data_IF_901000263123
#
_entry.id   IF_901000263123
#
_cell.length_a   1.000
_cell.length_b   1.000
_cell.length_c   1.000
_cell.angle_alpha   90.00
_cell.angle_beta   90.00
_cell.angle_gamma   90.00
#
_symmetry.space_group_name_H-M   'P 1'
#
loop_
_entity.id
_entity.type
_entity.pdbx_description
1 polymer ?
#
# COMPACT_ATOMS: atom_id res chain seq x y z
N UNK A 1 7.24 -9.07 -9.27
CA UNK A 1 5.92 -8.93 -9.97
C UNK A 1 4.86 -7.60 -9.86
N UNK A 2 4.70 -7.11 -8.68
CA UNK A 2 3.78 -5.82 -8.41
C UNK A 2 4.32 -4.68 -8.79
N UNK A 3 5.96 -4.31 -8.80
CA UNK A 3 6.79 -3.52 -9.01
C UNK A 3 6.96 -3.58 -10.84
N UNK A 4 6.66 -4.47 -11.62
CA UNK A 4 6.88 -4.91 -12.73
C UNK A 4 5.57 -4.18 -13.64
N UNK A 5 4.36 -4.64 -12.91
CA UNK A 5 3.28 -4.46 -12.97
C UNK A 5 2.65 -3.25 -13.04
N UNK A 6 3.37 -2.43 -11.86
CA UNK A 6 3.13 -1.41 -11.61
C UNK A 6 3.67 -0.08 -12.33
N UNK A 7 4.78 -0.37 -12.75
CA UNK A 7 5.85 0.18 -13.81
C UNK A 7 5.11 0.13 -15.05
N UNK A 8 4.90 -1.19 -15.68
CA UNK A 8 4.37 -1.28 -17.25
C UNK A 8 3.18 -0.10 -17.36
N UNK A 9 1.69 -0.58 -16.52
CA UNK A 9 1.10 -0.20 -16.66
C UNK A 9 1.10 1.77 -16.17
N UNK A 10 2.05 2.06 -15.35
CA UNK A 10 2.39 3.78 -15.76
C UNK A 10 2.84 4.00 -17.07
N UNK A 11 3.44 3.47 -17.58
CA UNK A 11 4.44 3.41 -19.22
C UNK A 11 2.68 3.47 -20.04
N UNK A 12 2.14 3.00 -19.89
CA UNK A 12 1.02 2.97 -21.00
C UNK A 12 0.13 4.37 -20.78
N UNK A 13 -0.20 4.67 -19.47
CA UNK A 13 -0.95 5.94 -19.22
C UNK A 13 -0.14 7.38 -19.82
N UNK A 14 1.22 6.92 -19.61
CA UNK A 14 2.01 8.33 -20.09
C UNK A 14 1.82 8.59 -21.65
N UNK A 15 2.12 7.14 -22.49
CA UNK A 15 2.06 7.38 -23.63
C UNK A 15 0.80 7.48 -23.88
N UNK A 16 -0.55 7.12 -23.59
CA UNK A 16 -1.84 7.58 -24.14
C UNK A 16 -2.13 9.33 -23.63
N UNK A 17 -1.39 9.76 -22.71
CA UNK A 17 -1.45 11.21 -21.94
C UNK A 17 -0.60 11.64 -23.10
N UNK A 18 0.26 11.52 -24.05
CA UNK A 18 0.99 12.03 -24.82
C UNK A 18 0.19 12.20 -25.99
N UNK A 19 -0.54 11.02 -26.40
CA UNK A 19 -1.40 11.12 -27.84
C UNK A 19 -2.60 11.55 -27.30
N UNK A 20 -2.92 12.34 -26.06
CA UNK A 20 -3.81 13.04 -25.55
C UNK A 20 -3.19 14.55 -25.75
N UNK A 21 -2.05 14.95 -26.26
CA UNK A 21 -1.23 16.24 -26.31
C UNK A 21 -1.02 16.69 -24.71
N UNK A 22 -0.56 15.63 -24.36
CA UNK A 22 0.31 15.94 -23.29
C UNK A 22 1.99 16.53 -23.53
N UNK A 23 2.75 17.25 -23.38
CA UNK A 23 3.93 17.95 -24.28
C UNK A 23 5.08 17.96 -23.12
N UNK A 24 4.54 17.57 -22.02
CA UNK A 24 4.99 18.34 -20.60
C UNK A 24 6.55 16.83 -20.35
N UNK A 25 6.32 15.70 -21.09
CA UNK A 25 7.10 14.34 -20.27
C UNK A 25 8.42 13.91 -21.57
N UNK A 26 9.57 14.40 -20.99
CA UNK A 26 10.88 14.08 -21.71
C UNK A 26 11.34 12.49 -20.93
N UNK A 27 11.41 11.62 -21.67
CA UNK A 27 12.25 10.33 -20.88
C UNK A 27 13.84 10.95 -20.96
N UNK A 28 14.30 10.27 -19.11
CA UNK A 28 15.80 11.32 -19.18
C UNK A 28 16.34 9.78 -18.90
N UNK A 29 15.63 8.52 -19.41
CA UNK A 29 16.67 7.00 -19.09
C UNK A 29 16.72 6.31 -20.54
N UNK A 30 17.68 5.57 -20.80
CA UNK A 30 18.05 4.82 -21.74
C UNK A 30 16.66 3.62 -21.81
N UNK A 31 16.58 3.38 -23.11
CA UNK A 31 15.67 2.31 -23.74
C UNK A 31 15.65 1.08 -22.33
N UNK A 32 14.40 0.81 -22.37
CA UNK A 32 14.11 -0.61 -21.59
C UNK A 32 14.64 -1.50 -22.31
N UNK A 33 15.46 -2.00 -21.42
CA UNK A 33 16.62 -3.45 -22.14
C UNK A 33 16.14 -4.31 -21.36
N UNK A 34 15.75 -5.73 -21.40
CA UNK A 34 15.49 -6.76 -20.87
C UNK A 34 15.71 -6.57 -19.55
N UNK A 35 16.56 -6.03 -18.93
CA UNK A 35 17.27 -5.77 -17.63
C UNK A 35 16.11 -4.89 -16.67
N UNK A 36 15.57 -4.26 -17.34
CA UNK A 36 13.86 -3.73 -16.53
C UNK A 36 13.27 -4.83 -15.61
N UNK A 37 13.22 -5.93 -16.19
CA UNK A 37 12.30 -7.16 -15.44
C UNK A 37 12.78 -8.14 -15.25
N UNK A 38 14.64 -7.80 -14.78
CA UNK A 38 15.46 -8.70 -13.49
C UNK A 38 15.12 -7.68 -12.24
N UNK A 39 14.18 -8.70 -11.44
CA UNK A 39 14.00 -8.28 -10.25
C UNK A 39 15.28 -7.96 -9.85
N UNK A 40 16.02 -6.16 -9.23
CA UNK A 40 17.02 -6.29 -8.52
C UNK A 40 17.08 -6.58 -7.19
N UNK A 41 17.18 -8.35 -6.86
CA UNK A 41 16.98 -8.39 -5.54
C UNK A 41 17.13 -7.68 -4.04
N UNK A 42 18.39 -6.61 -4.59
CA UNK A 42 18.97 -5.94 -3.71
C UNK A 42 17.93 -4.75 -3.09
N UNK A 43 17.17 -3.95 -4.41
CA UNK A 43 16.03 -3.37 -4.65
C UNK A 43 15.20 -3.54 -3.98
N UNK A 44 14.31 -5.05 -3.68
CA UNK A 44 13.48 -5.61 -3.04
C UNK A 44 13.39 -5.81 -1.65
N UNK A 45 14.63 -6.15 -1.36
CA UNK A 45 15.67 -6.32 -0.15
C UNK A 45 15.47 -5.14 0.63
N UNK A 46 15.48 -3.95 0.17
CA UNK A 46 16.10 -2.50 0.62
C UNK A 46 14.02 -1.96 0.92
N UNK A 47 13.56 -2.49 -0.13
CA UNK A 47 12.15 -2.12 -0.21
C UNK A 47 11.62 -2.90 0.82
N UNK A 48 11.18 -4.07 0.99
CA UNK A 48 11.05 -5.35 2.49
C UNK A 48 11.35 -4.78 3.31
N UNK A 49 12.46 -4.27 3.96
CA UNK A 49 13.45 -4.44 4.68
C UNK A 49 12.89 -2.61 5.33
N UNK A 50 12.54 -1.97 4.31
CA UNK A 50 12.06 -0.19 4.75
C UNK A 50 10.50 -0.65 4.99
N UNK A 51 9.90 -1.56 4.47
CA UNK A 51 8.58 -1.78 5.02
C UNK A 51 8.13 -2.27 6.10
N UNK A 52 9.17 -3.15 6.21
CA UNK A 52 9.01 -3.91 7.65
C UNK A 52 9.42 -2.87 8.62
N UNK A 53 10.59 -2.01 8.63
CA UNK A 53 11.18 -1.03 9.50
C UNK A 53 9.49 0.33 9.82
N UNK A 54 8.76 0.22 8.84
CA UNK A 54 8.09 1.36 9.20
C UNK A 54 6.94 0.90 9.44
N UNK A 55 6.69 -0.87 9.82
CA UNK A 55 5.48 -1.23 10.10
C UNK A 55 5.93 -1.15 11.70
N UNK A 56 7.23 -1.57 11.75
CA UNK A 56 7.78 -1.81 13.25
C UNK A 56 7.25 -0.04 14.13
N UNK A 57 7.72 1.43 13.33
CA UNK A 57 7.15 2.43 13.75
C UNK A 57 5.90 2.75 14.15
N UNK A 58 4.67 1.93 12.99
CA UNK A 58 3.52 1.80 13.33
C UNK A 58 3.18 1.18 14.04
N UNK A 59 3.53 0.11 14.95
CA UNK A 59 2.98 -0.75 15.71
C UNK A 59 4.07 -1.22 16.77
N UNK A 60 4.84 -0.27 17.12
CA UNK A 60 5.74 -0.67 18.20
C UNK A 60 5.46 -1.67 19.37
N UNK A 61 6.16 -2.63 19.23
CA UNK A 61 6.45 -3.53 20.96
C UNK A 61 6.05 -5.11 20.50
N UNK A 62 6.50 -5.77 19.69
CA UNK A 62 6.65 -7.24 19.69
C UNK A 62 7.71 -7.32 20.49
N UNK A 63 7.63 -8.43 21.45
CA UNK A 63 9.11 -7.92 22.15
C UNK A 63 10.10 -9.20 21.05
N UNK A 64 11.50 -8.58 21.24
CA UNK A 64 12.47 -8.84 20.41
C UNK A 64 13.18 -10.04 19.62
N UNK A 65 12.47 -11.20 20.21
CA UNK A 65 12.61 -12.63 19.89
C UNK A 65 12.13 -12.58 18.91
N UNK A 66 10.40 -12.72 19.23
CA UNK A 66 9.43 -13.27 18.34
C UNK A 66 9.51 -12.26 17.00
N UNK A 67 10.21 -11.02 17.28
CA UNK A 67 9.86 -9.78 16.34
C UNK A 67 10.39 -10.69 14.93
N UNK A 68 12.36 -11.20 15.35
CA UNK A 68 13.05 -11.74 14.12
C UNK A 68 12.16 -12.66 13.71
N UNK A 69 11.58 -13.31 14.30
CA UNK A 69 10.52 -15.16 13.88
C UNK A 69 9.30 -14.35 13.12
N UNK A 70 8.67 -13.53 13.00
CA UNK A 70 7.73 -13.19 12.33
C UNK A 70 8.81 -11.99 11.10
N UNK A 71 9.73 -11.36 11.39
CA UNK A 71 10.16 -10.93 10.34
C UNK A 71 10.21 -11.86 8.97
N UNK A 72 11.13 -12.71 9.43
CA UNK A 72 11.62 -13.85 8.37
C UNK A 72 10.33 -14.92 7.67
N UNK A 73 9.00 -14.77 8.33
CA UNK A 73 8.06 -15.53 7.76
C UNK A 73 7.72 -14.57 7.03
N UNK A 74 7.24 -13.43 7.16
CA UNK A 74 6.88 -12.81 6.40
C UNK A 74 7.42 -11.93 4.68
N UNK A 75 9.20 -11.94 5.24
CA UNK A 75 9.84 -11.80 4.39
C UNK A 75 9.86 -13.05 3.38
N UNK A 76 9.68 -14.28 3.24
CA UNK A 76 9.86 -15.22 2.59
C UNK A 76 8.48 -15.52 2.20
N UNK A 77 7.13 -14.58 2.65
CA UNK A 77 6.29 -15.21 1.71
C UNK A 77 6.06 -13.92 0.77
N UNK A 78 6.49 -12.98 1.43
CA UNK A 78 6.65 -11.54 0.54
C UNK A 78 7.45 -11.92 -1.11
N UNK A 79 8.76 -12.47 -1.08
CA UNK A 79 9.44 -12.95 -1.63
C UNK A 79 8.89 -13.73 -2.65
N UNK A 80 8.16 -14.50 -2.42
CA UNK A 80 7.14 -15.59 -3.21
C UNK A 80 5.79 -15.09 -3.72
N UNK A 81 5.28 -14.17 -3.37
CA UNK A 81 4.00 -13.36 -3.67
C UNK A 81 4.68 -12.34 -4.96
N UNK A 82 5.94 -11.67 -4.53
CA UNK A 82 5.89 -10.75 -5.44
C UNK A 82 7.06 -11.18 -6.57
N UNK A 83 7.52 -12.51 -6.44
CA UNK A 83 8.49 -13.01 -7.78
C UNK A 83 7.49 -13.64 -8.47
N UNK A 84 6.20 -14.00 -8.28
CA UNK A 84 4.98 -14.75 -8.73
C UNK A 84 5.68 -16.26 -8.79
N UNK A 85 6.29 -16.48 -7.93
CA UNK A 85 6.44 -18.22 -7.64
C UNK A 85 4.90 -18.81 -6.69
N UNK A 86 3.86 -18.05 -6.58
CA UNK A 86 2.55 -18.48 -6.56
C UNK A 86 1.49 -17.55 -6.03
N UNK A 87 0.42 -17.20 -5.50
CA UNK A 87 -0.58 -16.76 -5.54
C UNK A 87 -0.37 -16.60 -3.96
N UNK A 88 -1.18 -14.89 -4.01
CA UNK A 88 -0.83 -14.54 -2.56
C UNK A 88 -2.00 -14.85 -1.42
N UNK A 89 -3.20 -16.06 -1.22
CA UNK A 89 -3.08 -16.63 -0.82
C UNK A 89 -2.69 -17.80 -0.28
N UNK A 90 -1.66 -18.25 -0.98
CA UNK A 90 -0.37 -19.49 -0.50
C UNK A 90 0.34 -18.62 0.01
N UNK A 91 0.97 -17.58 -0.03
CA UNK A 91 2.09 -16.89 0.76
C UNK A 91 1.71 -16.21 2.27
N UNK A 92 0.13 -16.07 1.86
CA UNK A 92 0.17 -16.01 3.52
C UNK A 92 -0.43 -17.05 4.32
N UNK A 93 -0.60 -18.70 4.21
CA UNK A 93 -0.88 -19.42 4.25
C UNK A 93 1.03 -20.05 4.63
N UNK A 94 1.81 -20.24 3.75
CA UNK A 94 3.12 -20.17 4.13
C UNK A 94 3.67 -19.07 5.02
N UNK A 95 3.47 -18.24 5.24
CA UNK A 95 3.95 -17.50 6.40
C UNK A 95 3.15 -18.00 8.03
N UNK A 96 1.83 -17.87 8.00
CA UNK A 96 1.22 -18.44 9.15
C UNK A 96 1.75 -19.68 9.36
N UNK A 97 1.89 -20.82 8.81
CA UNK A 97 2.72 -22.08 9.01
C UNK A 97 3.83 -22.48 9.33
N UNK A 98 4.75 -21.40 8.83
CA UNK A 98 6.21 -20.96 9.50
C UNK A 98 5.96 -20.29 10.86
N UNK A 99 5.42 -19.11 11.09
CA UNK A 99 4.82 -18.41 12.40
C UNK A 99 4.57 -19.63 13.53
N UNK A 100 3.39 -20.54 12.84
CA UNK A 100 3.01 -21.52 13.69
C UNK A 100 3.87 -22.71 14.50
N UNK A 101 4.81 -22.86 13.39
CA UNK A 101 5.96 -24.05 13.64
C UNK A 101 7.03 -23.51 14.36
N UNK A 102 7.24 -22.26 14.90
CA UNK A 102 8.16 -21.44 15.42
C UNK A 102 7.68 -21.45 17.08
N UNK A 103 5.72 -21.66 17.30
CA UNK A 103 5.25 -21.83 18.30
C UNK A 103 4.96 -20.31 18.60
N UNK A 104 4.58 -19.47 18.21
CA UNK A 104 3.58 -18.36 17.43
C UNK A 104 2.66 -18.46 17.62
N UNK A 105 1.74 -18.03 18.18
CA UNK A 105 0.38 -18.52 18.69
C UNK A 105 -0.71 -17.17 17.59
N UNK A 106 -0.28 -15.76 18.31
CA UNK A 106 -0.63 -14.33 17.93
C UNK A 106 0.68 -13.39 17.69
N UNK A 107 0.12 -12.10 16.99
CA UNK A 107 1.03 -11.07 17.26
C UNK A 107 -0.03 -9.88 18.06
N UNK A 108 0.91 -9.59 19.49
CA UNK A 108 0.52 -8.68 20.43
C UNK A 108 1.22 -7.58 20.19
N UNK A 109 0.49 -5.85 19.66
CA UNK A 109 0.87 -4.64 19.66
C UNK A 109 1.14 -3.88 21.15
N UNK A 110 1.61 -3.07 20.61
CA UNK A 110 2.25 -2.11 21.83
C UNK A 110 1.06 -1.61 23.14
N UNK A 111 -0.22 -1.49 22.15
CA UNK A 111 -1.21 -1.12 22.74
C UNK A 111 -2.20 -2.32 23.08
N UNK A 112 -1.50 -3.51 23.64
CA UNK A 112 -2.21 -4.73 24.12
C UNK A 112 -3.34 -5.33 23.14
N UNK A 113 -3.44 -5.05 21.29
CA UNK A 113 -4.47 -5.47 20.83
C UNK A 113 -3.90 -6.78 20.01
N UNK A 114 -4.24 -7.64 20.12
CA UNK A 114 -3.83 -9.24 19.57
C UNK A 114 -4.45 -9.84 18.59
N UNK A 115 -3.74 -9.55 17.44
CA UNK A 115 -4.12 -9.92 16.09
C UNK A 115 -3.80 -11.72 15.34
N UNK A 116 -4.57 -12.55 14.84
CA UNK A 116 -4.15 -14.00 14.63
C UNK A 116 -3.10 -13.97 13.38
N UNK A 117 -2.28 -14.40 13.26
CA UNK A 117 -1.00 -14.72 12.22
C UNK A 117 -1.27 -14.69 11.16
N UNK A 118 -2.69 -15.06 10.76
CA UNK A 118 -3.06 -15.03 9.19
C UNK A 118 -3.88 -13.28 8.76
N UNK A 119 -4.35 -12.70 10.25
CA UNK A 119 -4.43 -11.17 9.82
C UNK A 119 -3.22 -10.64 9.72
N UNK A 120 -2.17 -10.58 10.57
CA UNK A 120 -0.98 -9.71 10.27
C UNK A 120 -0.11 -10.65 9.03
N UNK A 121 0.02 -11.92 8.78
CA UNK A 121 0.17 -11.61 7.41
C UNK A 121 -0.13 -11.58 6.37
N UNK A 122 -1.51 -11.51 6.23
CA UNK A 122 -2.55 -10.83 4.95
C UNK A 122 -2.14 -9.10 5.32
N UNK A 123 -1.99 -7.97 6.19
CA UNK A 123 -1.86 -7.05 6.18
C UNK A 123 -0.41 -6.96 5.75
N UNK A 124 0.18 -7.34 6.61
CA UNK A 124 2.11 -7.41 5.99
C UNK A 124 2.07 -7.34 4.34
N UNK A 125 1.91 -8.35 4.11
CA UNK A 125 1.77 -8.52 2.56
C UNK A 125 1.17 -8.09 1.46
N UNK A 126 0.17 -7.67 1.80
CA UNK A 126 -0.79 -7.05 1.20
C UNK A 126 -0.21 -5.52 1.08
N UNK A 127 -0.07 -5.14 2.02
CA UNK A 127 0.92 -3.51 2.81
C UNK A 127 2.33 -3.17 1.69
N UNK A 128 3.24 -4.51 1.80
CA UNK A 128 4.29 -3.98 0.84
C UNK A 128 4.32 -4.73 -0.62
N UNK A 129 3.05 -5.55 -0.67
CA UNK A 129 2.97 -5.10 -2.17
C UNK A 129 2.54 -4.28 -3.13
N UNK A 130 1.76 -3.63 -2.25
CA UNK A 130 1.08 -1.96 -2.60
C UNK A 130 2.14 -1.38 -2.90
N UNK A 131 3.11 -1.31 -1.92
CA UNK A 131 4.46 -0.32 -1.88
C UNK A 131 5.00 -0.44 -2.76
N UNK A 132 5.33 -1.99 -3.24
CA UNK A 132 6.24 -2.31 -4.28
C UNK A 132 5.50 -1.95 -5.32
N UNK A 133 4.25 -2.12 -6.01
CA UNK A 133 3.94 -1.94 -7.52
C UNK A 133 3.31 0.10 -7.44
N UNK A 134 3.71 0.77 -5.63
CA UNK A 134 3.55 2.44 -5.90
C UNK A 134 5.07 2.73 -6.35
N UNK A 135 6.13 2.30 -5.83
CA UNK A 135 7.02 2.27 -6.16
C UNK A 135 7.86 1.80 -7.68
N UNK A 136 7.32 1.28 -8.26
CA UNK A 136 7.36 0.96 -9.80
C UNK A 136 6.16 2.04 -10.49
N UNK A 137 5.27 2.52 -10.12
CA UNK A 137 4.75 3.25 -11.10
C UNK A 137 5.57 4.68 -10.49
N UNK A 138 6.23 4.91 -9.48
CA UNK A 138 7.05 6.30 -8.88
C UNK A 138 8.37 6.11 -9.91
N UNK A 139 8.80 5.26 -9.69
CA UNK A 139 10.35 4.33 -11.08
C UNK A 139 9.85 5.32 -12.30
N UNK A 140 9.02 4.84 -12.49
CA UNK A 140 8.53 4.73 -14.31
C UNK A 140 8.07 6.62 -14.48
N UNK A 141 7.06 6.82 -13.83
CA UNK A 141 7.23 8.49 -13.44
C UNK A 141 8.23 9.14 -13.56
N UNK A 142 9.29 9.27 -12.65
CA UNK A 142 10.55 9.80 -12.85
C UNK A 142 11.77 9.40 -13.73
N UNK A 143 11.44 8.60 -14.59
CA UNK A 143 11.78 8.52 -15.74
C UNK A 143 11.61 9.30 -16.89
N UNK A 144 10.31 9.90 -16.88
CA UNK A 144 9.79 10.58 -17.51
C UNK A 144 9.79 12.30 -17.08
N UNK A 145 10.30 12.25 -15.90
CA UNK A 145 10.02 13.82 -15.31
C UNK A 145 9.39 13.86 -14.88
N UNK A 146 7.92 13.30 -14.62
CA UNK A 146 6.36 13.25 -14.27
C UNK A 146 6.53 13.13 -12.64
N UNK A 147 5.86 13.83 -11.61
CA UNK A 147 5.80 14.00 -9.77
C UNK A 147 4.63 14.68 -9.56
N UNK A 148 3.62 14.67 -10.62
CA UNK A 148 2.72 14.98 -10.13
C UNK A 148 1.59 14.43 -10.14
N UNK A 149 0.76 13.84 -8.95
CA UNK A 149 -0.23 12.83 -8.89
C UNK A 149 -1.28 13.22 -8.30
N UNK A 150 -2.63 12.47 -8.55
CA UNK A 150 -4.19 13.35 -7.87
C UNK A 150 -4.48 11.76 -7.16
N UNK A 151 -5.12 11.59 -5.92
CA UNK A 151 -5.65 10.90 -4.72
C UNK A 151 -7.06 10.66 -5.90
N UNK A 152 -7.35 8.98 -5.35
CA UNK A 152 -8.54 8.33 -6.04
C UNK A 152 -9.51 9.42 -5.23
N UNK A 153 -10.16 9.87 -5.60
CA UNK A 153 -11.59 10.21 -4.95
C UNK A 153 -12.48 8.59 -5.17
N UNK A 154 -12.20 8.10 -3.62
CA UNK A 154 -13.13 6.57 -3.57
C UNK A 154 -14.77 7.50 -2.45
N UNK A 155 -15.25 6.35 -2.88
CA UNK A 155 -16.72 6.68 -1.86
C UNK A 155 -16.66 5.93 -0.85
N UNK A 156 -15.51 5.50 -0.71
CA UNK A 156 -15.62 5.41 1.21
C UNK A 156 -14.24 5.63 2.14
N UNK A 157 -13.24 6.77 1.36
CA UNK A 157 -12.21 6.77 2.25
C UNK A 157 -12.11 7.13 3.70
N UNK A 158 -10.74 6.04 4.29
CA UNK A 158 -10.97 6.36 5.18
C UNK A 158 -10.64 7.51 6.45
N UNK A 159 -10.76 8.13 7.40
CA UNK A 159 -10.94 9.19 8.15
C UNK A 159 -8.94 10.36 8.00
N UNK A 160 -8.50 9.09 8.06
CA UNK A 160 -6.94 9.27 7.75
C UNK A 160 -6.62 9.70 6.49
N UNK A 161 -7.44 9.17 5.29
CA UNK A 161 -7.05 9.39 4.22
C UNK A 161 -8.15 10.45 3.52
N UNK A 162 -9.36 10.47 3.60
CA UNK A 162 -10.23 11.64 3.31
C UNK A 162 -9.69 13.02 3.18
N UNK A 163 -8.81 13.49 4.16
CA UNK A 163 -8.04 14.53 3.79
C UNK A 163 -7.31 14.84 2.32
N UNK A 164 -7.42 13.77 1.83
CA UNK A 164 -5.87 13.77 0.25
C UNK A 164 -6.95 12.87 -0.85
N UNK A 165 -8.14 12.52 -0.64
CA UNK A 165 -9.06 12.57 -1.82
C UNK A 165 -9.25 13.20 -2.57
N UNK A 166 -9.13 13.14 -3.79
CA UNK A 166 -9.26 13.67 -4.86
C UNK A 166 -8.31 15.24 -5.17
N UNK A 167 -7.33 15.84 -4.36
CA UNK A 167 -6.50 16.02 -4.34
C UNK A 167 -5.15 15.77 -5.22
N UNK A 168 -4.62 16.68 -5.74
CA UNK A 168 -3.05 16.90 -6.24
C UNK A 168 -1.86 17.16 -5.89
N UNK A 169 -1.38 16.24 -5.28
CA UNK A 169 0.29 16.28 -4.48
C UNK A 169 1.29 16.11 -5.77
N UNK A 170 2.34 16.45 -5.41
CA UNK A 170 4.33 16.58 -5.94
C UNK A 170 4.39 15.12 -4.87
N UNK A 171 4.59 14.22 -5.75
CA UNK A 171 5.21 12.55 -5.54
C UNK A 171 6.85 13.25 -5.18
N UNK A 172 7.02 13.08 -4.29
CA UNK A 172 8.39 13.47 -3.58
C UNK A 172 9.23 12.36 -2.83
N UNK A 173 8.00 11.31 -3.14
CA UNK A 173 9.00 10.18 -2.56
C UNK A 173 8.69 8.51 -3.26
N UNK A 174 8.06 9.16 -4.31
CA UNK A 174 8.57 7.72 -5.16
C UNK A 174 8.74 8.24 -6.62
N UNK A 175 8.66 9.12 -7.14
CA UNK A 175 8.53 9.60 -8.19
C UNK A 175 9.68 10.74 -8.50
N UNK A 176 10.61 11.03 -7.44
CA UNK A 176 11.54 12.13 -7.33
C UNK A 176 11.14 13.52 -7.55
N UNK A 177 10.09 14.12 -7.35
CA UNK A 177 9.18 15.33 -6.99
C UNK A 177 10.18 16.34 -6.55
N UNK A 178 9.96 17.38 -6.89
CA UNK A 178 10.44 18.86 -5.82
C UNK A 178 9.96 18.92 -4.31
N UNK A 179 10.72 19.27 -3.47
CA UNK A 179 10.53 18.85 -2.20
C UNK A 179 9.64 20.30 -1.40
N UNK A 180 9.92 21.11 -2.33
CA UNK A 180 9.40 22.70 -2.27
C UNK A 180 7.68 22.16 -2.57
N UNK A 181 7.04 21.32 -3.33
CA UNK A 181 5.52 21.35 -3.54
C UNK A 181 5.71 22.07 -4.92
N UNK A 182 6.37 22.71 -5.49
CA UNK A 182 5.97 23.42 -6.92
C UNK A 182 6.24 22.26 -8.15
N UNK A 183 5.27 22.60 -8.76
CA UNK A 183 5.40 21.45 -10.00
C UNK A 183 6.17 22.37 -11.28
N UNK A 184 7.40 21.60 -11.64
CA UNK A 184 8.23 22.48 -12.44
C UNK A 184 7.84 23.27 -13.77
N UNK A 185 6.38 22.52 -14.61
CA UNK A 185 6.24 22.56 -15.21
C UNK A 185 5.27 23.90 -15.29
N UNK A 186 4.23 24.28 -14.27
CA UNK A 186 3.13 24.86 -13.94
C UNK A 186 3.15 26.36 -13.26
N UNK A 187 4.20 26.11 -12.46
CA UNK A 187 4.35 26.42 -11.62
C UNK A 187 3.66 26.79 -10.18
N UNK A 188 2.80 25.61 -9.91
CA UNK A 188 2.00 25.30 -8.80
C UNK A 188 2.26 24.49 -8.14
N UNK A 189 1.75 25.12 -6.43
CA UNK A 189 2.02 24.53 -5.43
C UNK A 189 0.96 23.51 -5.33
N UNK A 190 1.91 22.68 -4.73
CA UNK A 190 0.73 21.38 -4.13
C UNK A 190 0.77 20.55 -3.03
N UNK A 191 0.50 20.06 -2.21
CA UNK A 191 1.11 19.29 -0.84
C UNK A 191 1.87 18.29 -1.50
N UNK A 192 2.60 17.81 -0.76
CA UNK A 192 3.78 16.93 -0.80
C UNK A 192 3.51 15.54 -0.74
N UNK A 193 3.45 14.34 -1.68
CA UNK A 193 3.22 12.60 -0.64
C UNK A 193 3.80 12.36 0.51
N UNK A 194 4.56 12.68 0.64
CA UNK A 194 5.78 12.55 2.19
C UNK A 194 5.00 13.40 3.47
N UNK A 195 4.30 14.63 3.27
CA UNK A 195 3.41 15.02 4.34
C UNK A 195 1.84 14.36 4.31
N UNK A 196 1.36 14.21 3.36
CA UNK A 196 0.43 13.31 3.58
C UNK A 196 0.13 11.77 3.90
N UNK A 197 1.53 11.17 3.73
CA UNK A 197 1.93 9.78 4.56
C UNK A 197 2.17 9.97 5.94
N UNK A 198 2.87 11.33 6.07
CA UNK A 198 2.97 11.39 7.43
C UNK A 198 1.70 11.79 8.22
N UNK A 199 0.71 12.83 7.58
CA UNK A 199 -0.60 11.77 8.28
C UNK A 199 -1.40 10.99 8.14
N UNK A 200 -0.98 9.96 7.96
CA UNK A 200 -1.71 8.16 8.08
C UNK A 200 -1.73 8.08 6.38
N UNK A 201 -1.88 8.89 5.34
CA UNK A 201 -1.74 8.36 3.99
C UNK A 201 -1.30 7.04 3.91
N UNK A 202 -1.85 6.03 3.07
CA UNK A 202 -0.74 4.86 3.05
C UNK A 202 -0.64 4.23 4.12
N UNK A 203 -1.35 4.15 5.36
CA UNK A 203 -1.21 3.43 6.24
C UNK A 203 -1.36 2.16 6.30
N UNK A 204 -0.94 0.78 7.14
CA UNK A 204 -1.17 -0.29 6.86
C UNK A 204 -2.65 -0.98 6.58
N UNK A 205 -2.58 -1.95 5.44
CA UNK A 205 -4.54 -2.31 4.92
C UNK A 205 -5.14 -0.74 4.17
N UNK A 206 -4.48 0.34 4.17
CA UNK A 206 -4.81 1.43 3.33
C UNK A 206 -5.34 0.97 2.06
N UNK A 207 -6.77 1.26 1.48
CA UNK A 207 -7.30 0.54 0.12
C UNK A 207 -7.05 2.08 -0.87
N UNK A 208 -6.67 3.38 -0.29
CA UNK A 208 -6.88 3.86 -1.15
C UNK A 208 -5.99 4.00 -2.34
N UNK A 209 -5.63 4.57 -3.26
CA UNK A 209 -4.46 5.20 -4.60
C UNK A 209 -4.75 6.30 -5.00
N UNK A 210 -3.15 6.41 -5.53
CA UNK A 210 -3.08 7.39 -6.95
C UNK A 210 -3.22 7.35 -8.09
N UNK A 211 -3.28 7.87 -9.06
CA UNK A 211 -2.89 7.83 -10.56
C UNK A 211 -1.98 9.15 -10.74
N UNK A 212 -1.47 9.27 -12.24
CA UNK A 212 -0.62 10.51 -12.54
C UNK A 212 -1.85 11.22 -12.90
N UNK A 213 -1.61 12.64 -12.60
CA UNK A 213 -1.56 13.98 -12.81
C UNK A 213 -1.54 14.27 -13.66
N UNK A 214 -2.15 14.81 -15.06
CA UNK A 214 -1.39 15.48 -16.27
C UNK A 214 -2.16 16.70 -16.39
N UNK A 215 -1.30 18.04 -15.81
CA UNK A 215 -1.46 19.36 -16.30
C UNK A 215 -2.23 19.50 -17.19
N UNK A 216 -3.15 20.14 -17.30
CA UNK A 216 -3.74 20.66 -19.00
C UNK A 216 -4.89 19.37 -19.10
N UNK A 217 -5.10 18.16 -18.89
CA UNK A 217 -5.26 17.34 -19.45
C UNK A 217 -5.90 16.54 -18.15
N UNK A 218 -5.65 15.84 -17.28
CA UNK A 218 -5.94 15.46 -15.84
C UNK A 218 -7.09 16.52 -15.56
N UNK A 219 -8.28 16.38 -14.59
CA UNK A 219 -9.58 16.94 -13.87
C UNK A 219 -8.83 16.66 -12.53
N UNK A 220 -9.33 17.58 -11.76
CA UNK A 220 -8.88 17.30 -9.96
C UNK A 220 -10.54 17.92 -9.43
N UNK A 221 -11.10 16.63 -8.88
CA UNK A 221 -12.21 16.72 -8.11
C UNK A 221 -11.66 16.55 -6.33
N UNK A 222 -11.21 17.87 -6.12
CA UNK A 222 -11.41 17.70 -3.81
C UNK A 222 -12.24 18.09 -3.67
N UNK A 223 -13.75 18.41 -4.24
CA UNK A 223 -14.23 19.06 -3.58
C UNK A 223 -15.30 17.72 -2.73
N UNK A 224 -15.83 18.04 -1.61
CA UNK A 224 -17.00 17.13 -1.07
C UNK A 224 -18.21 18.02 -0.75
N UNK A 225 -19.25 17.37 -1.19
CA UNK A 225 -20.54 18.25 -0.55
C UNK A 225 -21.07 17.01 0.74
N UNK A 226 -21.87 17.79 1.28
CA UNK A 226 -22.22 17.21 2.59
C UNK A 226 -22.95 15.95 2.71
N UNK A 227 -23.27 15.70 1.73
CA UNK A 227 -24.20 14.36 1.53
C UNK A 227 -23.25 13.69 1.13
N UNK A 228 -22.43 13.69 0.26
CA UNK A 228 -21.04 13.14 0.43
C UNK A 228 -19.95 12.29 1.21
N UNK A 229 -19.96 13.54 2.05
CA UNK A 229 -19.15 13.06 3.83
C UNK A 229 -20.11 12.56 4.26
N UNK A 230 -21.62 12.56 4.87
CA UNK A 230 -22.10 11.72 5.36
C UNK A 230 -22.37 10.65 4.94
N UNK A 231 -22.64 9.95 3.88
CA UNK A 231 -22.54 8.89 3.05
C UNK A 231 -21.32 8.35 3.35
N UNK A 232 -20.29 9.35 3.34
CA UNK A 232 -19.03 7.92 3.63
C UNK A 232 -18.64 8.08 4.94
N UNK A 233 -19.47 8.62 5.94
CA UNK A 233 -19.45 8.58 7.22
C UNK A 233 -19.94 7.00 7.67
N UNK A 234 -21.23 6.93 6.99
CA UNK A 234 -21.79 5.83 7.14
C UNK A 234 -21.71 4.77 6.88
N UNK A 235 -20.48 4.67 5.57
CA UNK A 235 -20.17 3.53 4.42
C UNK A 235 -19.39 3.07 5.64
N UNK A 236 -17.89 3.79 6.29
CA UNK A 236 -16.87 3.52 7.02
C UNK A 236 -18.01 2.93 8.51
N UNK A 237 -18.67 3.59 8.66
CA UNK A 237 -19.56 2.66 9.96
C UNK A 237 -19.89 1.23 9.60
N UNK A 238 -21.09 1.31 8.34
CA UNK A 238 -20.79 -0.34 8.06
C UNK A 238 -19.79 -1.35 8.10
N UNK A 239 -18.86 -0.91 7.37
CA UNK A 239 -17.86 -1.88 7.13
C UNK A 239 -17.07 -1.87 8.25
N UNK A 240 -16.89 -1.18 9.04
CA UNK A 240 -16.21 -1.21 10.49
C UNK A 240 -17.15 -2.78 11.53
N UNK A 241 -18.36 -2.48 11.57
CA UNK A 241 -19.56 -3.36 12.07
C UNK A 241 -18.96 -4.73 11.12
N UNK A 242 -19.22 -5.01 9.90
CA UNK A 242 -19.28 -6.26 9.54
C UNK A 242 -17.74 -6.62 10.03
N UNK A 243 -17.11 -6.38 9.51
CA UNK A 243 -15.29 -6.10 9.94
C UNK A 243 -15.71 -6.68 11.58
N UNK A 244 -16.21 -6.23 12.56
CA UNK A 244 -16.31 -6.38 13.87
C UNK A 244 -17.17 -7.93 13.82
N UNK A 245 -18.09 -8.00 13.06
CA UNK A 245 -19.17 -9.42 12.89
C UNK A 245 -18.78 -10.39 12.93
N UNK A 246 -18.00 -10.35 11.65
CA UNK A 246 -16.50 -11.54 10.99
C UNK A 246 -15.24 -11.59 12.04
N UNK A 247 -14.91 -11.32 12.49
CA UNK A 247 -14.37 -11.32 14.11
C UNK A 247 -14.52 -11.77 15.17
N UNK A 248 -15.89 -11.57 15.17
CA UNK A 248 -15.94 -12.37 16.22
C UNK A 248 -17.03 -13.69 15.70
N UNK A 249 -17.23 -13.99 14.82
CA UNK A 249 -17.65 -14.99 13.87
C UNK A 249 -16.80 -16.18 13.78
N UNK A 250 -15.47 -15.69 13.32
CA UNK A 250 -14.06 -16.50 13.04
C UNK A 250 -13.41 -16.62 15.01
N UNK A 251 -13.53 -15.79 15.65
CA UNK A 251 -13.22 -15.94 16.79
C UNK A 251 -14.03 -17.15 18.11
N UNK A 252 -15.45 -17.61 17.79
CA UNK A 252 -16.58 -18.15 18.33
C UNK A 252 -16.15 -19.41 17.12
N UNK A 253 -16.19 -19.10 15.97
CA UNK A 253 -16.33 -20.46 15.59
C UNK A 253 -14.54 -21.09 15.93
N UNK A 254 -13.67 -20.55 16.28
CA UNK A 254 -12.29 -21.15 16.88
C UNK A 254 -12.59 -21.93 18.46
N UNK A 255 -13.37 -21.14 19.04
CA UNK A 255 -13.92 -21.47 20.32
C UNK A 255 -14.77 -22.35 20.13
N UNK A 256 -15.78 -23.21 19.70
CA UNK A 256 -16.55 -23.85 19.17
C UNK A 256 -15.51 -25.23 18.68
N UNK A 257 -14.15 -25.03 17.91
CA UNK A 257 -13.80 -25.93 17.42
C UNK A 257 -13.06 -26.61 18.23
N UNK A 258 -12.45 -25.72 19.45
CA UNK A 258 -11.07 -26.32 20.68
C UNK A 258 -12.27 -26.60 21.90
N UNK A 259 -13.24 -25.99 21.86
CA UNK A 259 -14.21 -26.70 23.28
C UNK A 259 -13.96 -28.17 23.32
N UNK A 260 -14.07 -28.51 24.64
CA UNK A 260 -14.01 -29.54 24.95
C UNK A 260 -15.78 -29.86 25.48
N UNK A 261 -16.79 -28.92 25.69
CA UNK A 261 -18.02 -28.61 25.83
C UNK A 261 -18.95 -28.92 24.90
N UNK A 262 -18.66 -29.15 23.50
CA UNK A 262 -19.45 -29.44 22.41
C UNK A 262 -19.95 -31.01 22.85
N UNK A 263 -20.38 -31.76 23.67
CA UNK A 263 -21.30 -33.09 24.03
C UNK A 263 -22.13 -33.26 24.69
N UNK A 264 -22.67 -32.10 25.30
CA UNK A 264 -23.62 -31.87 25.97
C UNK A 264 -24.87 -30.95 24.93
#
# INVERSE_FOLDING_TARGET
>A
MSRSKGSMQQERRILQAIKNGFKGAKRTGSRATAEFFKLNEQKLEALIKATIDDMEKAETAVLRKANDDYRKAIFNAQVYANTGAGTYEKAVDMATKDMLSRGLNCVEYANGARHTLSDYADMAIKTASKRAYLQGEGEKRKEWGIATVIMAKRGNPCPKCLPFAGKVLIDDVWSGGSKNGVDPETGKKYPLMSYAISKGLYHPRCKDSHTTYFPGISTADDTWTKEELEAVGLQNQQEARQQYAQRQEEKYGRLAEYSLDMKK
#
